data_IF_422211465261
#
_entry.id   IF_422211465261
#
_cell.length_a   1.000
_cell.length_b   1.000
_cell.length_c   1.000
_cell.angle_alpha   90.00
_cell.angle_beta   90.00
_cell.angle_gamma   90.00
#
_symmetry.space_group_name_H-M   'P 1'
#
loop_
_entity.id
_entity.type
_entity.pdbx_description
1 polymer ?
#
# COMPACT_ATOMS: atom_id res chain seq x y z
N UNK A 1 -12.29 1.93 -34.13
CA UNK A 1 -12.11 2.35 -32.81
C UNK A 1 -11.89 0.88 -31.83
N UNK A 2 -10.64 1.16 -31.14
CA UNK A 2 -10.54 -0.41 -30.27
C UNK A 2 -11.84 -0.37 -29.65
N UNK A 3 -12.37 -1.30 -29.02
CA UNK A 3 -13.18 -1.96 -27.83
C UNK A 3 -12.95 -1.82 -26.48
N UNK A 4 -13.87 -1.34 -25.76
CA UNK A 4 -13.69 -0.88 -24.28
C UNK A 4 -12.64 -2.15 -23.36
N UNK A 5 -11.81 -2.56 -22.97
CA UNK A 5 -11.19 -3.00 -22.28
C UNK A 5 -10.89 -4.61 -23.32
N UNK A 6 -10.72 -3.93 -24.65
CA UNK A 6 -9.97 -4.98 -25.52
C UNK A 6 -8.38 -5.96 -24.97
N UNK A 7 -8.17 -6.56 -25.45
CA UNK A 7 -6.67 -7.47 -25.24
C UNK A 7 -5.73 -6.40 -24.94
N UNK A 8 -5.99 -5.11 -25.97
CA UNK A 8 -4.76 -4.63 -25.77
C UNK A 8 -4.85 -3.45 -25.38
N UNK A 9 -5.99 -3.33 -24.84
CA UNK A 9 -6.57 -2.43 -23.07
C UNK A 9 -5.30 -1.37 -22.66
N UNK A 10 -4.92 0.02 -22.91
CA UNK A 10 -3.87 0.70 -22.59
C UNK A 10 -2.80 0.89 -23.73
N UNK A 11 -2.84 -0.36 -24.12
CA UNK A 11 -1.44 -0.63 -25.08
C UNK A 11 -1.54 0.38 -26.77
N UNK A 12 -1.00 0.94 -26.87
CA UNK A 12 -0.70 1.86 -28.63
C UNK A 12 -0.41 1.38 -29.23
N UNK A 13 1.27 0.91 -29.03
CA UNK A 13 1.90 0.84 -30.38
C UNK A 13 2.33 -1.28 -29.84
N UNK A 14 2.41 -1.65 -30.97
CA UNK A 14 3.18 -2.61 -31.47
C UNK A 14 3.86 -3.35 -30.13
N UNK A 15 5.07 -2.50 -29.96
CA UNK A 15 6.03 -2.73 -28.60
C UNK A 15 5.70 -2.89 -27.59
N UNK A 16 4.79 -1.98 -26.99
CA UNK A 16 3.91 -2.13 -25.94
C UNK A 16 2.92 -3.31 -25.68
N UNK A 17 2.29 -3.87 -26.79
CA UNK A 17 1.50 -4.92 -26.90
C UNK A 17 2.61 -6.01 -26.50
N UNK A 18 3.38 -6.56 -27.54
CA UNK A 18 4.55 -6.92 -27.34
C UNK A 18 5.33 -7.30 -25.92
N UNK A 19 5.59 -6.31 -25.14
CA UNK A 19 6.14 -5.99 -23.84
C UNK A 19 4.78 -6.22 -22.87
N UNK A 20 3.83 -6.59 -22.93
CA UNK A 20 2.61 -6.89 -22.25
C UNK A 20 2.24 -8.45 -22.05
N UNK A 21 2.28 -8.68 -23.69
CA UNK A 21 1.63 -9.84 -23.70
C UNK A 21 2.77 -11.36 -23.61
N UNK A 22 3.94 -10.95 -23.66
CA UNK A 22 5.36 -12.34 -23.54
C UNK A 22 5.65 -12.08 -22.59
N UNK A 23 6.13 -10.74 -21.74
CA UNK A 23 6.37 -10.74 -20.48
C UNK A 23 5.91 -10.19 -19.58
N UNK A 24 4.97 -9.64 -19.30
CA UNK A 24 4.67 -8.81 -18.04
C UNK A 24 2.92 -9.79 -17.59
N UNK A 25 2.32 -10.03 -18.73
CA UNK A 25 1.17 -10.16 -18.72
C UNK A 25 0.65 -11.94 -17.55
N UNK A 26 2.00 -12.36 -17.83
CA UNK A 26 1.63 -14.10 -16.97
C UNK A 26 2.61 -13.64 -15.46
N UNK A 27 3.14 -12.84 -15.19
CA UNK A 27 4.23 -12.60 -14.32
C UNK A 27 2.99 -12.93 -12.74
N UNK A 28 3.90 -13.77 -12.07
CA UNK A 28 2.93 -13.87 -10.18
C UNK A 28 3.28 -12.12 -9.60
N UNK A 29 2.18 -12.04 -8.74
CA UNK A 29 1.84 -11.47 -8.33
C UNK A 29 2.43 -11.39 -6.11
N UNK A 30 3.06 -10.24 -6.55
CA UNK A 30 3.67 -10.04 -4.37
C UNK A 30 3.15 -8.96 -4.62
N UNK A 31 2.14 -9.36 -3.00
CA UNK A 31 1.61 -7.79 -2.96
C UNK A 31 2.02 -6.99 -1.63
N UNK A 32 3.41 -6.78 -1.92
CA UNK A 32 4.49 -6.41 -0.41
C UNK A 32 4.12 -5.19 0.48
N UNK A 33 2.60 -4.80 0.61
CA UNK A 33 1.59 -3.69 1.45
C UNK A 33 0.34 -3.49 0.61
N UNK A 34 -0.41 -4.15 1.56
CA UNK A 34 -2.15 -4.05 1.62
C UNK A 34 -2.48 -4.39 2.98
N UNK A 35 -3.80 -4.25 3.15
CA UNK A 35 -4.58 -3.84 4.30
C UNK A 35 -5.66 -4.98 4.64
N UNK A 36 -5.26 -6.15 3.77
CA UNK A 36 -6.35 -7.57 3.96
C UNK A 36 -6.11 -8.08 5.28
N UNK A 37 -7.40 -8.32 5.35
CA UNK A 37 -7.05 -9.46 6.99
C UNK A 37 -6.60 -10.47 6.88
N UNK A 38 -6.27 -10.90 7.83
CA UNK A 38 -5.27 -12.39 7.41
C UNK A 38 -6.48 -13.11 7.83
N UNK A 39 -7.49 -12.92 8.87
CA UNK A 39 -8.26 -13.92 9.29
C UNK A 39 -9.50 -14.03 7.96
N UNK A 40 -9.63 -13.42 7.51
CA UNK A 40 -10.50 -13.73 6.13
C UNK A 40 -9.75 -15.01 5.08
N UNK A 41 -8.43 -14.96 5.01
CA UNK A 41 -7.43 -16.07 4.63
C UNK A 41 -8.23 -17.22 5.40
N UNK A 42 -7.59 -17.15 6.16
CA UNK A 42 -7.68 -18.61 7.25
C UNK A 42 -9.23 -18.85 7.46
N UNK A 43 -9.97 -18.22 7.60
CA UNK A 43 -11.12 -18.85 7.39
C UNK A 43 -12.06 -19.43 6.01
N UNK A 44 -11.23 -19.02 5.12
CA UNK A 44 -11.36 -18.95 3.35
C UNK A 44 -12.84 -18.10 3.16
N UNK A 45 -12.91 -17.04 3.80
CA UNK A 45 -14.37 -16.63 3.77
C UNK A 45 -15.05 -16.44 2.09
N UNK A 46 -16.25 -16.54 2.21
CA UNK A 46 -17.21 -16.71 1.58
C UNK A 46 -18.18 -15.08 1.34
N UNK A 47 -17.67 -14.59 0.95
CA UNK A 47 -19.18 -13.34 0.36
C UNK A 47 -20.25 -13.55 0.07
N UNK A 48 -21.15 -12.68 0.65
CA UNK A 48 -22.53 -13.31 0.05
C UNK A 48 -23.27 -12.34 -0.86
N UNK A 49 -22.58 -10.96 -1.00
CA UNK A 49 -22.75 -10.10 -1.79
C UNK A 49 -21.68 -9.66 -2.48
N UNK A 50 -21.84 -9.08 -3.95
CA UNK A 50 -20.52 -8.40 -4.31
C UNK A 50 -20.54 -6.49 -3.56
N UNK A 51 -21.55 -5.98 -2.62
CA UNK A 51 -21.05 -5.04 -1.81
C UNK A 51 -20.31 -5.45 -1.12
N UNK A 52 -20.91 -6.39 -0.48
CA UNK A 52 -19.45 -6.85 0.82
C UNK A 52 -18.05 -6.85 0.46
N UNK A 53 -17.85 -7.05 -1.05
CA UNK A 53 -16.59 -7.27 -1.52
C UNK A 53 -15.61 -5.63 -1.69
N UNK A 54 -16.88 -4.94 -2.44
CA UNK A 54 -16.51 -3.46 -3.23
C UNK A 54 -16.88 -2.72 -2.04
N UNK A 55 -17.66 -2.56 -1.23
CA UNK A 55 -18.24 -1.36 -0.58
C UNK A 55 -17.67 -0.98 0.69
N UNK A 56 -17.20 -2.97 1.31
CA UNK A 56 -17.06 -3.09 2.59
C UNK A 56 -16.12 -2.54 3.54
N UNK A 57 -15.13 -1.77 2.71
CA UNK A 57 -13.80 -0.73 3.36
C UNK A 57 -13.10 -0.01 2.31
N UNK A 58 -14.03 0.11 1.58
CA UNK A 58 -13.14 1.01 0.23
C UNK A 58 -13.71 2.62 0.31
N UNK A 59 -12.69 3.10 0.83
CA UNK A 59 -13.29 4.49 0.78
C UNK A 59 -12.93 5.50 -0.19
N UNK A 60 -12.31 4.73 -1.26
CA UNK A 60 -12.51 5.63 -2.74
C UNK A 60 -13.36 5.28 -3.59
N UNK A 61 -14.27 4.23 -3.38
CA UNK A 61 -15.28 4.00 -3.73
C UNK A 61 -16.65 5.56 -3.02
N UNK A 62 -16.53 5.03 -2.19
CA UNK A 62 -17.72 5.97 -0.95
C UNK A 62 -17.49 7.43 -1.61
N UNK A 63 -16.07 7.84 -1.31
CA UNK A 63 -15.61 8.91 -1.80
C UNK A 63 -16.14 9.23 -3.18
N UNK A 64 -16.56 9.05 -4.26
CA UNK A 64 -17.03 9.10 -5.62
C UNK A 64 -18.46 8.79 -5.72
N UNK A 65 -18.82 8.03 -4.95
CA UNK A 65 -20.57 7.98 -4.43
C UNK A 65 -20.72 9.53 -3.79
N UNK A 66 -20.24 9.79 -3.05
CA UNK A 66 -20.17 11.10 -2.41
C UNK A 66 -20.21 12.28 -3.18
N UNK A 67 -19.30 12.77 -4.19
CA UNK A 67 -19.11 13.23 -5.58
C UNK A 67 -20.26 13.18 -6.77
N UNK A 68 -20.72 12.11 -6.84
CA UNK A 68 -22.13 12.14 -7.54
C UNK A 68 -23.65 12.19 -6.70
N UNK A 69 -23.62 12.98 -5.46
CA UNK A 69 -24.40 13.60 -4.19
C UNK A 69 -25.11 12.36 -3.63
N UNK A 70 -24.08 11.20 -3.92
CA UNK A 70 -25.49 10.00 -3.23
C UNK A 70 -25.22 10.07 -1.67
N UNK A 71 -26.66 9.87 -0.95
CA UNK A 71 -26.79 10.04 0.07
C UNK A 71 -25.96 9.15 1.21
N UNK A 72 -25.53 9.50 2.05
CA UNK A 72 -25.02 8.69 3.15
C UNK A 72 -25.47 7.49 3.67
N UNK A 73 -26.88 7.35 3.73
CA UNK A 73 -27.58 6.10 4.06
C UNK A 73 -27.05 4.97 3.35
N UNK A 74 -26.86 5.26 1.70
CA UNK A 74 -25.95 4.24 0.82
C UNK A 74 -24.87 3.83 0.60
N UNK A 75 -24.08 5.00 1.53
CA UNK A 75 -22.71 4.89 1.45
C UNK A 75 -22.22 3.78 2.38
N UNK A 76 -22.18 4.73 3.65
CA UNK A 76 -21.70 4.30 5.35
C UNK A 76 -22.81 3.29 5.75
N UNK A 77 -23.61 4.20 5.85
CA UNK A 77 -25.33 3.50 6.13
C UNK A 77 -25.80 2.48 6.50
N UNK A 78 -27.17 2.67 6.67
CA UNK A 78 -27.84 1.37 7.13
C UNK A 78 -28.52 0.59 5.73
N UNK A 79 -28.71 1.46 4.42
CA UNK A 79 -29.40 0.36 3.11
C UNK A 79 -28.82 -0.68 3.39
N UNK A 80 -29.84 -1.37 2.75
CA UNK A 80 -29.43 -2.75 2.01
C UNK A 80 -28.47 -2.61 1.05
N UNK A 81 -27.56 -4.01 0.63
CA UNK A 81 -26.40 -4.67 0.51
C UNK A 81 -27.08 -4.18 -1.59
N UNK A 82 -28.35 -4.23 -1.53
CA UNK A 82 -28.52 -3.68 -3.14
C UNK A 82 -28.86 -2.93 -3.42
N UNK A 83 -29.15 -1.61 -2.42
CA UNK A 83 -29.72 -0.06 -2.32
C UNK A 83 -27.63 0.33 -2.42
N UNK A 84 -27.08 0.10 -1.71
CA UNK A 84 -25.74 0.47 -2.06
C UNK A 84 -25.09 -0.14 -3.15
N UNK A 85 -25.12 -1.24 -3.67
CA UNK A 85 -24.24 -1.35 -5.04
C UNK A 85 -25.22 -0.74 -6.60
N UNK A 86 -27.02 -0.51 -6.25
CA UNK A 86 -27.24 0.52 -7.14
C UNK A 86 -27.09 1.63 -7.20
N UNK A 87 -26.89 2.32 -6.28
CA UNK A 87 -26.12 3.35 -6.17
C UNK A 87 -24.69 3.96 -6.57
N UNK A 88 -23.49 2.53 -6.59
CA UNK A 88 -22.70 2.78 -6.83
C UNK A 88 -22.79 2.66 -8.44
N UNK A 89 -23.79 1.54 -9.50
CA UNK A 89 -23.85 1.27 -10.46
C UNK A 89 -24.30 2.60 -11.23
N UNK A 90 -25.04 2.95 -10.32
CA UNK A 90 -25.47 4.56 -11.12
C UNK A 90 -24.65 5.32 -10.97
N UNK A 91 -23.74 5.78 -10.21
CA UNK A 91 -22.16 6.56 -10.49
C UNK A 91 -21.25 5.77 -11.37
N UNK A 92 -21.40 4.94 -11.65
CA UNK A 92 -20.31 4.55 -12.93
C UNK A 92 -20.38 5.32 -13.57
N UNK A 93 -21.29 5.55 -14.42
CA UNK A 93 -21.35 6.06 -15.80
C UNK A 93 -20.39 7.87 -15.61
N UNK A 94 -20.41 8.04 -14.50
CA UNK A 94 -19.79 9.29 -14.05
C UNK A 94 -18.61 9.57 -14.45
N UNK A 95 -17.78 8.40 -14.30
CA UNK A 95 -16.38 8.08 -13.61
C UNK A 95 -15.70 7.99 -14.96
N UNK A 96 -16.01 8.71 -16.00
CA UNK A 96 -15.00 8.66 -17.00
C UNK A 96 -13.88 9.72 -16.76
N UNK A 97 -12.51 8.58 -16.71
CA UNK A 97 -11.44 9.09 -16.82
C UNK A 97 -10.72 8.49 -15.37
N UNK A 98 -11.83 8.44 -14.43
CA UNK A 98 -11.45 7.96 -12.90
C UNK A 98 -10.74 6.27 -13.33
N UNK A 99 -9.95 5.84 -13.02
CA UNK A 99 -9.48 4.58 -12.59
C UNK A 99 -10.07 3.75 -11.82
N UNK A 100 -11.00 3.53 -11.14
CA UNK A 100 -12.82 2.60 -10.25
C UNK A 100 -13.32 2.55 -11.68
N UNK A 101 -13.51 3.32 -12.59
CA UNK A 101 -14.44 2.99 -13.94
C UNK A 101 -13.82 1.66 -14.32
N UNK A 102 -12.30 1.52 -14.72
CA UNK A 102 -11.69 0.98 -15.29
C UNK A 102 -11.39 -0.84 -14.61
N UNK A 103 -10.88 -0.31 -13.02
CA UNK A 103 -10.79 -1.62 -12.08
C UNK A 103 -11.89 -2.15 -11.81
N UNK A 104 -12.97 -1.63 -11.85
CA UNK A 104 -14.05 -2.28 -11.32
C UNK A 104 -14.61 -3.01 -12.99
N UNK A 105 -14.49 -2.47 -13.87
CA UNK A 105 -14.61 -3.45 -15.16
C UNK A 105 -13.80 -4.68 -15.34
N UNK A 106 -12.44 -4.43 -14.80
CA UNK A 106 -11.70 -5.46 -14.74
C UNK A 106 -12.32 -6.43 -14.33
N UNK A 107 -12.17 -5.97 -12.92
CA UNK A 107 -12.40 -7.11 -11.78
C UNK A 107 -14.00 -7.68 -12.55
N UNK A 108 -14.82 -7.30 -12.68
CA UNK A 108 -16.55 -7.98 -13.24
C UNK A 108 -15.63 -9.07 -14.69
N UNK A 109 -14.82 -8.27 -15.07
CA UNK A 109 -14.20 -9.74 -16.10
C UNK A 109 -13.67 -10.84 -15.82
N UNK A 110 -12.82 -10.50 -15.10
CA UNK A 110 -11.79 -11.39 -14.47
C UNK A 110 -11.89 -12.37 -13.40
N UNK A 111 -13.12 -12.14 -12.90
CA UNK A 111 -13.90 -12.99 -11.84
C UNK A 111 -14.79 -13.20 -11.87
N UNK A 112 -15.39 -12.49 -12.88
CA UNK A 112 -17.01 -12.79 -13.14
C UNK A 112 -17.40 -13.30 -14.64
N UNK A 113 -16.63 -12.93 -15.59
CA UNK A 113 -17.08 -12.94 -16.86
C UNK A 113 -17.91 -11.69 -17.33
N UNK A 114 -18.46 -11.29 -16.89
CA UNK A 114 -18.85 -9.48 -17.20
C UNK A 114 -18.02 -9.03 -18.07
N UNK A 115 -18.35 -8.65 -19.32
CA UNK A 115 -18.00 -8.51 -20.46
C UNK A 115 -19.03 -6.60 -20.88
N UNK A 116 -19.78 -6.80 -20.04
CA UNK A 116 -20.76 -4.85 -20.30
C UNK A 116 -20.19 -4.16 -19.68
N UNK A 117 -21.36 -3.33 -19.39
CA UNK A 117 -21.00 -2.34 -18.58
C UNK A 117 -22.08 -1.76 -17.60
N UNK A 118 -21.27 -1.68 -17.05
CA UNK A 118 -22.43 -1.31 -14.99
C UNK A 118 -22.52 -0.33 -14.71
N UNK A 119 -23.80 0.04 -15.17
CA UNK A 119 -24.39 1.55 -14.94
C UNK A 119 -25.72 1.05 -14.41
N UNK A 120 -26.85 2.20 -13.95
CA UNK A 120 -28.15 1.60 -13.13
C UNK A 120 -28.95 0.50 -14.24
N UNK A 121 -29.11 1.17 -15.12
CA UNK A 121 -29.88 0.02 -16.05
C UNK A 121 -29.59 -1.39 -16.19
N UNK A 122 -27.88 -1.67 -15.67
CA UNK A 122 -27.60 -3.22 -15.94
C UNK A 122 -27.04 -3.77 -14.60
N UNK A 123 -27.77 -2.75 -13.53
CA UNK A 123 -26.94 -3.04 -12.19
C UNK A 123 -27.93 -4.40 -11.52
N UNK A 124 -29.19 -4.13 -11.62
CA UNK A 124 -29.47 -5.88 -11.79
C UNK A 124 -29.14 -7.12 -12.14
N UNK A 125 -28.85 -6.85 -13.08
CA UNK A 125 -28.14 -7.86 -14.47
C UNK A 125 -26.56 -8.57 -13.63
N UNK A 126 -25.82 -7.37 -13.24
CA UNK A 126 -24.43 -7.46 -12.64
C UNK A 126 -24.84 -7.92 -11.03
N UNK A 127 -25.70 -7.31 -10.73
CA UNK A 127 -26.24 -7.71 -9.31
C UNK A 127 -26.39 -9.23 -9.06
N UNK A 128 -27.24 -9.66 -9.93
CA UNK A 128 -27.79 -11.16 -9.81
C UNK A 128 -26.33 -12.45 -10.38
N UNK A 129 -25.30 -12.19 -11.29
CA UNK A 129 -24.61 -12.71 -11.79
C UNK A 129 -23.38 -12.82 -10.36
N UNK A 130 -22.93 -11.64 -10.54
CA UNK A 130 -21.68 -11.49 -9.25
C UNK A 130 -22.50 -12.52 -8.32
N UNK A 131 -23.87 -11.85 -7.65
CA UNK A 131 -23.87 -13.15 -6.14
C UNK A 131 -24.17 -14.76 -6.53
N UNK A 132 -24.48 -14.91 -7.82
CA UNK A 132 -24.55 -16.27 -8.05
C UNK A 132 -23.19 -16.47 -8.17
N UNK A 133 -22.20 -16.12 -8.72
CA UNK A 133 -21.03 -16.41 -8.59
C UNK A 133 -20.42 -16.77 -7.57
N UNK A 134 -20.55 -15.61 -6.86
CA UNK A 134 -19.95 -15.75 -5.29
C UNK A 134 -20.28 -16.71 -4.41
N UNK A 135 -21.29 -17.23 -4.63
CA UNK A 135 -21.85 -18.95 -3.79
C UNK A 135 -20.79 -20.00 -4.84
N UNK A 136 -20.03 -19.89 -6.31
CA UNK A 136 -19.26 -20.96 -6.28
C UNK A 136 -17.89 -21.25 -5.43
N UNK A 137 -17.47 -22.41 -4.99
CA UNK A 137 -16.51 -22.87 -4.41
C UNK A 137 -15.07 -21.69 -5.03
N UNK A 138 -14.89 -21.69 -6.46
CA UNK A 138 -14.03 -21.18 -6.44
C UNK A 138 -13.63 -19.47 -6.10
N UNK A 139 -14.92 -18.60 -5.48
CA UNK A 139 -14.94 -17.64 -5.25
C UNK A 139 -15.06 -17.25 -3.70
N UNK A 140 -14.28 -18.53 -3.12
CA UNK A 140 -13.78 -17.96 -1.52
C UNK A 140 -12.32 -17.19 -1.56
N UNK A 141 -11.95 -16.61 -0.43
CA UNK A 141 -11.25 -15.92 -0.49
C UNK A 141 -9.96 -16.29 -0.76
N UNK A 142 -9.18 -17.81 -0.08
CA UNK A 142 -8.20 -18.40 -1.05
C UNK A 142 -8.25 -18.78 -2.23
N UNK A 143 -9.60 -19.20 -2.76
CA UNK A 143 -9.31 -19.00 -4.24
C UNK A 143 -8.98 -17.82 -5.09
N UNK A 144 -9.39 -17.00 -4.62
CA UNK A 144 -9.29 -15.39 -5.06
C UNK A 144 -8.03 -14.97 -4.99
N UNK A 145 -7.30 -15.22 -4.06
CA UNK A 145 -6.10 -15.21 -4.19
C UNK A 145 -4.99 -16.01 -5.19
N UNK A 146 -5.58 -17.44 -4.86
CA UNK A 146 -5.17 -17.93 -5.80
C UNK A 146 -5.02 -18.26 -7.52
N UNK A 147 -6.15 -17.73 -7.73
CA UNK A 147 -6.49 -17.36 -9.60
C UNK A 147 -6.22 -16.10 -9.93
N UNK A 148 -5.25 -15.40 -8.92
CA UNK A 148 -4.69 -14.22 -8.99
C UNK A 148 -3.58 -14.32 -9.24
N UNK A 149 -2.67 -15.55 -9.08
CA UNK A 149 -1.24 -16.04 -9.07
C UNK A 149 -0.66 -15.24 -8.08
N UNK A 150 -1.12 -14.76 -6.88
CA UNK A 150 -0.30 -14.45 -6.01
C UNK A 150 0.38 -15.46 -5.20
N UNK A 151 1.66 -14.81 -5.11
CA UNK A 151 2.63 -15.78 -4.17
C UNK A 151 2.90 -15.28 -3.02
N UNK A 152 2.89 -13.96 -2.46
CA UNK A 152 3.00 -13.66 -1.33
C UNK A 152 1.99 -11.94 -1.00
N UNK A 153 1.74 -12.19 0.13
CA UNK A 153 1.14 -10.74 0.70
C UNK A 153 1.57 -10.45 1.93
N UNK A 154 2.27 -9.25 2.09
CA UNK A 154 2.54 -8.54 3.77
C UNK A 154 1.58 -7.27 3.69
N UNK A 155 0.58 -8.17 5.24
CA UNK A 155 -0.56 -7.44 5.83
C UNK A 155 0.06 -5.86 6.07
N UNK A 156 -1.08 -5.21 7.12
CA UNK A 156 -0.22 -4.40 8.13
C UNK A 156 -0.80 -4.17 9.36
N UNK A 157 0.44 -4.92 9.92
CA UNK A 157 0.04 -4.67 11.28
C UNK A 157 0.38 -4.81 12.72
N UNK A 158 -0.35 -4.19 14.12
CA UNK A 158 -0.02 -3.49 14.86
C UNK A 158 1.34 -4.04 15.45
N UNK A 159 2.31 -3.73 16.54
CA UNK A 159 2.97 -4.31 16.95
C UNK A 159 2.88 -5.56 18.47
N UNK A 160 1.02 -4.54 19.08
CA UNK A 160 0.57 -5.39 20.28
C UNK A 160 -0.45 -6.94 19.17
N UNK A 161 -0.49 -6.40 18.20
CA UNK A 161 -0.97 -7.59 17.54
C UNK A 161 -0.49 -9.14 17.90
N UNK A 162 -1.44 -10.12 18.09
CA UNK A 162 -0.85 -11.76 18.55
C UNK A 162 -0.57 -12.13 17.31
N UNK A 163 -0.75 -12.07 15.82
CA UNK A 163 -0.08 -12.25 14.73
C UNK A 163 -0.91 -14.35 14.63
N UNK A 164 -1.93 -14.38 15.55
CA UNK A 164 -2.26 -15.73 15.47
C UNK A 164 -3.06 -16.30 14.12
N UNK A 165 -3.17 -15.40 12.87
CA UNK A 165 -3.67 -15.50 12.00
C UNK A 165 -3.19 -16.04 11.13
N UNK A 166 -1.51 -15.15 11.15
CA UNK A 166 -0.75 -15.69 10.42
C UNK A 166 0.28 -16.99 10.73
N UNK A 167 -0.15 -17.47 11.78
CA UNK A 167 0.66 -18.69 12.48
C UNK A 167 -0.10 -19.61 11.91
N UNK A 168 -1.65 -19.40 12.24
CA UNK A 168 -2.05 -20.65 11.90
C UNK A 168 -2.08 -20.63 9.67
N UNK A 169 -2.23 -19.54 9.10
CA UNK A 169 -1.67 -19.87 7.73
C UNK A 169 -0.73 -20.80 7.18
N UNK A 170 0.40 -19.71 7.90
CA UNK A 170 1.63 -20.64 7.98
C UNK A 170 1.83 -22.26 8.42
N UNK A 171 1.07 -22.25 9.02
CA UNK A 171 0.80 -23.84 9.56
C UNK A 171 -0.30 -24.80 8.64
N UNK A 172 -0.64 -24.32 7.64
CA UNK A 172 -2.00 -25.02 6.92
C UNK A 172 -1.26 -25.40 5.26
N UNK A 173 -1.53 -26.70 5.17
CA UNK A 173 -0.16 -26.85 3.96
C UNK A 173 -1.33 -26.81 2.72
N UNK A 174 -2.54 -26.57 2.94
CA UNK A 174 -3.47 -26.67 1.77
C UNK A 174 -3.69 -25.24 1.16
N UNK A 175 -2.74 -24.11 2.08
CA UNK A 175 -2.52 -22.90 1.36
C UNK A 175 -1.09 -22.30 1.03
N UNK A 176 -0.28 -22.33 -0.16
CA UNK A 176 0.73 -22.60 -0.48
C UNK A 176 1.13 -20.99 -0.63
N UNK A 177 0.72 -20.10 -0.75
CA UNK A 177 0.47 -18.56 -0.61
C UNK A 177 1.19 -18.08 0.75
N UNK A 178 1.98 -17.31 0.30
CA UNK A 178 2.83 -16.61 1.78
C UNK A 178 2.06 -15.64 2.46
N UNK A 179 1.52 -15.05 3.68
CA UNK A 179 0.94 -14.53 4.51
C UNK A 179 2.13 -14.17 5.45
N UNK A 180 2.46 -12.72 5.41
CA UNK A 180 3.61 -12.50 6.26
C UNK A 180 3.06 -10.97 7.10
N UNK A 181 3.06 -10.34 8.28
CA UNK A 181 2.91 -9.33 8.98
C UNK A 181 4.12 -8.35 8.65
N UNK A 182 3.63 -7.27 8.35
CA UNK A 182 3.95 -5.98 8.48
C UNK A 182 4.13 -5.04 9.31
N UNK A 183 5.45 -4.74 9.72
CA UNK A 183 5.34 -4.00 11.24
C UNK A 183 5.16 -2.47 11.06
N UNK A 184 3.58 -2.34 11.70
CA UNK A 184 3.19 -0.50 11.52
C UNK A 184 3.31 0.05 12.99
N UNK A 185 3.80 0.64 13.29
CA UNK A 185 4.05 1.41 15.21
C UNK A 185 3.31 2.57 15.32
N UNK A 186 2.85 2.68 14.07
CA UNK A 186 2.35 4.53 14.29
C UNK A 186 1.37 4.47 15.68
N UNK A 187 1.02 4.25 16.68
CA UNK A 187 0.31 3.80 17.62
C UNK A 187 1.38 4.58 18.94
N UNK A 188 2.79 3.68 18.49
CA UNK A 188 3.43 3.73 19.42
C UNK A 188 4.21 4.89 19.36
N UNK A 189 4.00 5.42 18.03
CA UNK A 189 5.16 7.04 18.18
C UNK A 189 4.08 8.81 18.28
N UNK A 190 2.63 7.99 18.00
CA UNK A 190 1.70 9.12 18.43
C UNK A 190 1.48 9.81 19.64
N UNK A 191 2.41 10.18 20.28
CA UNK A 191 2.44 10.54 21.67
C UNK A 191 1.67 11.76 22.04
N UNK A 192 0.86 12.84 21.14
CA UNK A 192 -0.01 13.14 21.01
C UNK A 192 -1.46 12.97 20.97
N UNK A 193 -1.42 11.89 20.65
CA UNK A 193 -3.13 11.12 20.94
C UNK A 193 -3.65 10.91 22.30
N UNK A 194 -4.87 11.32 22.27
CA UNK A 194 -5.51 10.65 23.36
C UNK A 194 -5.24 9.42 24.16
N UNK A 195 -5.29 8.33 23.12
CA UNK A 195 -5.60 6.87 22.76
C UNK A 195 -4.06 6.48 23.38
N UNK A 196 -2.61 7.18 23.64
CA UNK A 196 -1.24 6.72 23.53
C UNK A 196 -1.45 6.23 25.36
N UNK A 197 -1.93 6.66 26.50
CA UNK A 197 -1.88 6.28 27.35
C UNK A 197 -1.83 4.40 27.84
N UNK A 198 -3.09 4.52 27.36
CA UNK A 198 -4.10 3.05 26.74
C UNK A 198 -2.78 1.87 25.89
N UNK A 199 -2.40 2.81 24.77
CA UNK A 199 -1.77 1.58 24.24
C UNK A 199 -0.54 1.69 24.48
N UNK A 200 0.48 2.14 25.16
CA UNK A 200 1.45 2.01 25.69
C UNK A 200 1.27 0.88 27.09
N UNK A 201 -0.03 1.01 27.73
CA UNK A 201 -0.24 0.17 28.66
C UNK A 201 -0.32 -1.01 28.49
N UNK A 202 -1.04 -1.42 27.09
CA UNK A 202 -1.17 -2.59 26.38
C UNK A 202 0.26 -2.99 25.81
N UNK A 203 1.25 -2.53 24.89
CA UNK A 203 2.52 -2.33 24.50
C UNK A 203 3.23 -3.37 25.90
N UNK A 204 3.20 -2.54 27.43
CA UNK A 204 3.87 -3.00 28.13
C UNK A 204 3.32 -4.40 28.48
N UNK A 205 2.04 -4.79 28.67
CA UNK A 205 1.38 -6.12 28.54
C UNK A 205 2.14 -6.97 27.72
N UNK A 206 2.28 -6.84 26.31
CA UNK A 206 2.40 -7.66 25.92
C UNK A 206 3.75 -7.66 25.75
N UNK A 207 4.25 -7.17 25.56
CA UNK A 207 5.96 -7.05 25.56
C UNK A 207 6.53 -8.03 27.14
N UNK A 208 5.79 -7.62 28.02
CA UNK A 208 6.21 -7.68 29.26
C UNK A 208 7.16 -6.96 29.90
N UNK A 209 7.15 -5.60 29.23
CA UNK A 209 8.36 -4.42 29.91
C UNK A 209 7.55 -3.26 30.07
N UNK A 210 7.71 -2.93 31.13
CA UNK A 210 6.56 -1.95 31.76
C UNK A 210 7.72 -0.50 31.20
N UNK A 211 6.81 0.08 30.38
CA UNK A 211 6.99 1.63 29.70
C UNK A 211 6.94 2.76 30.55
N UNK A 212 8.30 3.07 30.85
CA UNK A 212 7.91 4.78 31.79
C UNK A 212 9.23 5.22 31.55
N UNK A 213 9.94 5.17 30.23
CA UNK A 213 10.72 5.98 29.48
C UNK A 213 11.11 5.41 28.50
N UNK A 214 12.06 6.78 27.87
CA UNK A 214 12.31 6.07 26.40
C UNK A 214 13.43 4.65 26.26
N UNK A 215 13.74 4.57 26.90
CA UNK A 215 15.22 2.97 26.77
C UNK A 215 14.14 1.95 26.82
N UNK A 216 13.02 2.23 27.84
CA UNK A 216 12.08 1.14 28.25
C UNK A 216 11.18 1.03 26.77
N UNK A 217 10.41 1.74 26.13
CA UNK A 217 9.83 2.13 25.40
C UNK A 217 10.61 1.05 23.91
N UNK A 218 11.73 1.72 23.57
CA UNK A 218 12.78 0.95 22.63
C UNK A 218 12.81 -0.40 23.52
N UNK A 219 13.07 -1.17 24.31
CA UNK A 219 13.26 -2.26 24.52
C UNK A 219 11.88 -3.10 23.84
N UNK A 220 10.88 -2.68 24.87
CA UNK A 220 9.79 -3.03 24.71
C UNK A 220 9.18 -3.56 22.94
N UNK A 221 9.46 -2.11 22.00
CA UNK A 221 9.39 -2.23 21.05
C UNK A 221 10.13 -4.00 20.65
N UNK A 222 11.63 -3.57 21.01
CA UNK A 222 12.47 -4.58 20.77
C UNK A 222 12.09 -5.88 20.59
N UNK A 223 11.54 -6.47 21.53
CA UNK A 223 10.73 -7.58 22.09
C UNK A 223 9.64 -7.84 20.87
N UNK A 224 9.18 -6.88 20.77
CA UNK A 224 7.49 -7.41 19.45
C UNK A 224 8.44 -7.51 18.40
N UNK A 225 9.57 -6.69 17.51
CA UNK A 225 9.78 -6.65 16.34
C UNK A 225 10.51 -8.19 16.13
N UNK A 226 11.68 -8.44 17.39
CA UNK A 226 12.01 -9.83 17.79
C UNK A 226 10.61 -10.87 17.13
N UNK A 227 9.69 -10.94 18.19
CA UNK A 227 8.72 -11.98 17.72
C UNK A 227 7.89 -11.72 16.51
N UNK A 228 7.76 -10.51 15.84
CA UNK A 228 7.24 -10.81 14.42
C UNK A 228 8.21 -10.99 13.47
N UNK A 229 9.89 -10.63 13.60
CA UNK A 229 11.05 -11.77 12.89
C UNK A 229 10.47 -13.29 13.50
N UNK A 230 9.92 -13.56 13.83
CA UNK A 230 9.81 -14.76 14.26
C UNK A 230 8.79 -15.58 13.66
N UNK A 231 7.82 -14.91 12.92
CA UNK A 231 6.75 -14.60 12.30
C UNK A 231 6.78 -14.28 10.40
N UNK A 232 8.29 -14.42 10.31
CA UNK A 232 8.52 -14.01 9.18
C UNK A 232 8.61 -12.90 8.36
N UNK A 233 8.25 -11.42 9.31
CA UNK A 233 8.24 -9.88 9.20
C UNK A 233 9.44 -9.58 8.26
N UNK A 234 9.70 -9.20 7.53
CA UNK A 234 10.97 -8.25 7.05
C UNK A 234 10.98 -7.11 6.75
N UNK A 235 9.67 -6.15 6.66
CA UNK A 235 8.66 -5.09 6.53
C UNK A 235 8.32 -3.66 7.36
N UNK A 236 8.62 -2.78 7.45
CA UNK A 236 8.23 -1.88 8.45
C UNK A 236 7.04 -1.02 7.45
N UNK A 237 6.05 -0.75 8.12
CA UNK A 237 5.51 0.44 7.36
C UNK A 237 4.83 1.55 8.29
N UNK A 238 5.14 2.75 8.11
CA UNK A 238 4.55 4.23 8.55
C UNK A 238 3.90 5.15 7.81
N UNK A 239 2.77 5.56 8.25
CA UNK A 239 1.76 6.83 7.41
C UNK A 239 2.26 8.15 8.75
N UNK A 240 3.18 8.46 7.72
CA UNK A 240 3.25 10.31 8.28
C UNK A 240 2.86 11.39 7.35
N UNK A 241 2.22 12.45 8.17
CA UNK A 241 1.83 13.90 7.36
C UNK A 241 3.53 14.33 6.84
N UNK A 242 4.76 14.22 7.14
CA UNK A 242 5.30 14.36 6.46
C UNK A 242 6.77 13.98 7.14
N UNK A 243 8.21 13.43 6.58
CA UNK A 243 9.10 12.87 6.88
C UNK A 243 9.92 13.79 8.03
N UNK A 244 9.70 13.71 8.90
CA UNK A 244 10.36 15.36 10.00
C UNK A 244 11.42 14.73 10.18
N UNK A 245 12.07 16.09 10.90
CA UNK A 245 13.65 15.73 11.49
C UNK A 245 13.94 17.23 12.34
N UNK A 246 13.18 16.72 13.75
CA UNK A 246 13.72 17.76 14.49
C UNK A 246 14.38 16.93 16.17
N UNK A 247 16.11 17.42 15.99
CA UNK A 247 16.60 16.34 16.79
C UNK A 247 16.24 17.09 17.91
N UNK A 248 16.75 16.41 18.74
CA UNK A 248 16.38 16.47 20.92
C UNK A 248 17.29 15.25 21.38
N UNK A 249 17.71 15.62 22.41
CA UNK A 249 18.61 14.94 23.62
C UNK A 249 17.44 14.04 23.99
N UNK A 250 17.95 12.54 24.57
CA UNK A 250 16.96 11.60 25.25
C UNK A 250 16.46 12.23 26.66
N UNK A 251 16.98 13.36 26.98
CA UNK A 251 16.31 13.59 28.03
C UNK A 251 15.09 14.48 27.89
N UNK A 252 15.20 15.28 26.79
CA UNK A 252 13.72 15.91 25.95
C UNK A 252 12.78 14.54 26.03
N UNK A 253 13.21 13.32 24.94
CA UNK A 253 12.22 12.51 24.64
C UNK A 253 11.94 12.26 25.87
N UNK A 254 12.18 11.56 26.95
CA UNK A 254 11.93 11.19 28.63
C UNK A 254 10.70 12.24 28.86
N UNK A 255 11.33 13.36 29.40
CA UNK A 255 10.31 14.46 29.35
C UNK A 255 8.51 14.28 28.54
N UNK A 256 8.88 14.20 27.45
CA UNK A 256 7.83 14.33 26.41
C UNK A 256 7.14 13.05 26.73
N UNK A 257 7.40 11.69 27.00
CA UNK A 257 6.82 10.64 26.79
C UNK A 257 6.31 10.85 28.07
N UNK A 258 6.77 11.22 29.49
CA UNK A 258 6.25 11.76 30.30
C UNK A 258 5.19 11.88 30.79
N UNK A 259 4.68 13.14 29.89
CA UNK A 259 3.66 13.57 29.58
C UNK A 259 2.73 12.77 28.78
N UNK A 260 3.30 12.25 27.49
CA UNK A 260 2.11 11.39 26.74
C UNK A 260 1.71 10.05 27.77
N UNK A 261 2.19 9.46 28.48
CA UNK A 261 1.84 8.52 29.36
C UNK A 261 0.78 9.34 30.42
N UNK A 262 0.74 10.77 31.15
CA UNK A 262 -0.11 10.86 31.44
C UNK A 262 -1.31 11.27 30.85
N UNK A 263 -1.48 11.65 29.33
CA UNK A 263 -2.08 11.73 28.82
C UNK A 263 -2.38 13.55 28.64
N UNK A 264 -1.35 14.19 29.52
CA UNK A 264 -0.77 15.42 29.83
C UNK A 264 -0.76 16.18 27.64
N UNK A 265 -1.23 17.49 28.05
CA UNK A 265 -0.86 17.95 26.67
C UNK A 265 0.63 17.76 25.94
N UNK A 266 0.48 17.52 24.20
CA UNK A 266 1.96 17.73 23.66
C UNK A 266 1.94 18.84 23.11
N UNK A 267 2.85 19.91 22.89
CA UNK A 267 2.88 20.47 21.49
C UNK A 267 3.81 20.34 20.72
N UNK A 268 3.27 20.79 19.58
CA UNK A 268 4.05 20.35 18.22
C UNK A 268 5.37 20.41 17.98
N UNK A 269 5.67 20.95 18.91
CA UNK A 269 7.45 21.01 18.47
C UNK A 269 7.90 19.57 19.69
N UNK A 270 6.99 19.39 20.77
CA UNK A 270 7.63 18.21 21.33
C UNK A 270 7.01 16.83 20.49
N UNK A 271 5.72 16.93 20.01
CA UNK A 271 5.40 15.87 18.85
C UNK A 271 6.72 15.57 18.35
N UNK A 272 6.94 16.71 17.24
CA UNK A 272 7.90 16.55 16.21
C UNK A 272 9.53 15.87 16.72
N UNK A 273 9.91 16.56 17.74
CA UNK A 273 11.24 15.91 18.62
C UNK A 273 10.82 14.48 18.94
N UNK A 274 10.01 13.95 19.66
CA UNK A 274 9.69 12.89 19.72
C UNK A 274 9.42 11.20 18.71
N UNK A 275 8.53 11.84 17.53
CA UNK A 275 8.56 11.23 16.46
C UNK A 275 9.78 11.20 16.03
N UNK A 276 10.96 11.93 15.48
CA UNK A 276 12.21 11.79 15.00
C UNK A 276 13.17 11.20 15.73
N UNK A 277 13.32 11.28 17.05
CA UNK A 277 13.58 9.74 17.80
C UNK A 277 13.37 8.96 17.81
N UNK A 278 11.57 8.74 17.72
CA UNK A 278 11.43 7.50 17.87
C UNK A 278 11.65 6.63 16.28
N UNK A 279 11.42 7.36 15.29
CA UNK A 279 12.10 6.81 13.76
C UNK A 279 13.23 6.86 13.72
N UNK A 280 14.32 7.67 14.18
CA UNK A 280 15.49 7.26 14.21
C UNK A 280 16.16 6.15 14.84
N UNK A 281 15.50 5.49 15.82
CA UNK A 281 15.57 4.50 16.72
C UNK A 281 15.01 3.05 16.17
N UNK A 282 13.96 3.65 15.28
CA UNK A 282 12.84 2.38 14.75
C UNK A 282 14.03 1.90 12.92
N UNK A 283 14.74 3.68 12.61
CA UNK A 283 15.40 2.96 11.16
C UNK A 283 16.63 2.21 11.39
N UNK A 284 17.05 2.60 12.59
CA UNK A 284 18.70 1.90 13.20
C UNK A 284 18.24 0.23 13.60
N UNK A 285 17.23 0.00 13.92
CA UNK A 285 16.70 -1.56 14.16
C UNK A 285 16.41 -2.34 13.12
N UNK A 286 15.72 -1.81 12.26
CA UNK A 286 15.35 -1.76 10.58
C UNK A 286 16.59 -2.64 10.30
N UNK A 287 17.72 -1.31 10.00
CA UNK A 287 18.64 -1.64 9.42
C UNK A 287 19.48 -2.99 10.36
N UNK A 288 19.55 -2.95 11.40
CA UNK A 288 20.45 -3.80 12.25
C UNK A 288 19.56 -5.51 11.63
N UNK A 289 18.44 -5.54 11.94
CA UNK A 289 17.47 -6.79 11.59
C UNK A 289 17.25 -7.04 10.10
N UNK A 290 17.71 -6.28 8.75
CA UNK A 290 17.89 -6.51 7.65
C UNK A 290 16.22 -6.10 7.16
N UNK A 291 15.47 -5.76 8.10
CA UNK A 291 14.18 -5.19 7.00
C UNK A 291 14.07 -4.14 6.48
N UNK A 292 12.85 -3.47 5.69
CA UNK A 292 12.77 -2.91 4.93
C UNK A 292 12.15 -1.66 5.44
N UNK A 293 12.38 -0.29 5.17
CA UNK A 293 11.47 0.26 5.93
C UNK A 293 10.83 0.99 4.51
N UNK A 294 9.33 1.58 4.95
CA UNK A 294 8.20 1.72 4.22
C UNK A 294 7.79 3.03 4.96
N UNK A 295 7.88 3.98 4.20
CA UNK A 295 7.47 5.43 4.74
C UNK A 295 6.60 6.42 3.65
N UNK A 296 4.87 6.20 4.02
CA UNK A 296 4.02 7.02 3.39
C UNK A 296 3.71 8.07 3.95
N UNK A 297 3.69 9.10 3.34
CA UNK A 297 3.61 10.57 3.78
C UNK A 297 2.97 11.42 2.66
N UNK A 298 2.66 12.46 3.30
CA UNK A 298 1.76 13.70 2.51
C UNK A 298 0.05 13.46 2.79
N UNK A 299 -0.27 12.62 3.59
CA UNK A 299 -1.73 13.21 4.01
C UNK A 299 -1.71 13.55 4.45
N UNK A 300 -2.90 14.37 4.70
CA UNK A 300 -3.83 15.93 5.60
C UNK A 300 -5.21 14.74 5.65
N UNK A 301 -5.12 14.35 7.20
CA UNK A 301 -6.54 13.20 8.13
C UNK A 301 -7.53 14.27 8.01
N UNK A 302 -8.48 13.10 7.92
CA UNK A 302 -9.99 13.45 8.83
C UNK A 302 -10.32 15.36 8.50
N UNK A 303 -9.94 15.56 7.13
CA UNK A 303 -10.17 17.04 7.09
C UNK A 303 -11.73 17.59 7.04
N UNK A 304 -12.83 16.78 6.83
CA UNK A 304 -14.19 16.62 7.56
C UNK A 304 -14.71 16.40 8.63
N UNK A 305 -14.26 17.35 9.84
CA UNK A 305 -14.74 17.41 11.41
C UNK A 305 -16.41 17.28 11.74
N UNK A 306 -17.26 17.56 10.84
CA UNK A 306 -18.70 17.17 11.37
C UNK A 306 -19.00 15.62 10.69
N UNK A 307 -17.93 14.76 9.97
CA UNK A 307 -18.28 13.66 8.95
C UNK A 307 -17.07 12.76 9.89
N UNK A 308 -16.05 13.39 10.42
CA UNK A 308 -15.36 12.78 11.75
C UNK A 308 -16.16 12.37 12.80
N UNK A 309 -16.34 13.44 13.13
CA UNK A 309 -17.25 13.01 14.43
C UNK A 309 -18.46 11.42 14.14
N UNK A 310 -19.04 11.72 12.91
CA UNK A 310 -19.93 10.69 12.85
C UNK A 310 -19.35 9.59 12.31
N UNK A 311 -18.61 9.22 11.39
CA UNK A 311 -18.14 8.14 10.83
C UNK A 311 -16.51 7.81 11.26
N UNK A 312 -15.92 8.34 11.88
CA UNK A 312 -14.68 7.90 12.56
C UNK A 312 -13.98 8.34 11.40
N UNK A 313 -12.62 7.94 11.87
CA UNK A 313 -11.19 8.00 10.69
C UNK A 313 -11.38 6.89 9.35
N UNK A 314 -10.80 6.89 8.39
CA UNK A 314 -10.55 6.27 7.10
C UNK A 314 -11.98 5.94 6.19
N UNK A 315 -12.83 7.39 6.78
CA UNK A 315 -14.07 6.78 5.82
C UNK A 315 -13.86 7.78 4.32
N UNK A 316 -12.93 8.33 4.04
CA UNK A 316 -12.49 9.07 2.76
C UNK A 316 -12.62 10.68 2.92
N UNK A 317 -12.49 11.22 4.03
CA UNK A 317 -12.35 12.84 4.09
C UNK A 317 -11.11 13.35 4.17
N UNK A 318 -9.58 12.17 3.94
CA UNK A 318 -8.93 12.62 3.70
C UNK A 318 -8.02 13.41 2.56
N UNK A 319 -6.91 14.12 2.63
CA UNK A 319 -6.41 14.74 1.07
C UNK A 319 -4.95 14.66 1.13
N UNK A 320 -4.41 15.46 0.01
CA UNK A 320 -3.12 15.21 0.08
C UNK A 320 -2.59 16.94 0.55
N UNK A 321 -1.64 16.71 1.42
CA UNK A 321 -0.96 17.62 2.06
C UNK A 321 0.28 18.32 1.40
N UNK A 322 0.58 19.54 0.81
CA UNK A 322 1.31 19.82 0.23
C UNK A 322 2.24 20.77 1.43
N UNK A 323 2.47 20.16 2.30
CA UNK A 323 3.71 20.73 3.31
C UNK A 323 4.70 19.07 3.23
N UNK A 324 5.81 19.50 2.53
CA UNK A 324 6.36 18.29 2.04
C UNK A 324 8.02 19.24 2.40
N UNK A 325 8.76 19.08 3.45
CA UNK A 325 9.62 19.70 4.03
C UNK A 325 11.00 18.60 3.09
N UNK A 326 11.37 18.87 1.99
CA UNK A 326 11.89 18.11 1.44
C UNK A 326 13.95 17.82 2.24
N UNK A 327 14.38 19.37 2.54
CA UNK A 327 15.12 19.45 3.78
C UNK A 327 15.26 18.51 4.91
N UNK A 328 14.28 18.12 5.34
CA UNK A 328 14.00 17.22 6.70
C UNK A 328 13.71 16.00 6.48
N UNK A 329 13.37 15.29 5.46
CA UNK A 329 13.86 14.23 4.46
C UNK A 329 15.17 14.06 4.37
N UNK A 330 16.27 15.31 3.74
CA UNK A 330 16.81 14.77 3.58
C UNK A 330 17.91 14.58 4.83
N UNK A 331 17.92 15.67 5.69
CA UNK A 331 18.58 15.24 6.92
C UNK A 331 17.91 14.32 7.66
N UNK A 332 17.09 13.64 8.11
CA UNK A 332 16.70 12.80 8.56
C UNK A 332 17.35 11.28 7.90
N UNK A 333 17.87 11.45 6.64
CA UNK A 333 18.30 9.57 5.94
C UNK A 333 19.82 10.29 6.24
N UNK A 334 20.35 11.92 6.22
CA UNK A 334 21.63 11.98 6.71
C UNK A 334 22.28 11.57 7.99
N UNK A 335 21.32 12.00 8.99
CA UNK A 335 21.52 11.31 10.53
C UNK A 335 21.76 9.90 10.52
N UNK A 336 21.49 8.94 9.60
CA UNK A 336 21.24 7.69 9.77
C UNK A 336 22.47 7.49 9.26
N UNK A 337 22.70 8.06 7.91
CA UNK A 337 24.24 7.93 7.07
C UNK A 337 25.38 7.95 8.07
N UNK A 338 25.31 8.67 8.81
CA UNK A 338 26.89 8.94 9.33
C UNK A 338 27.21 7.53 10.53
N UNK A 339 26.46 6.59 10.63
CA UNK A 339 26.67 5.60 11.39
C UNK A 339 26.65 4.26 10.29
N UNK A 340 26.15 4.51 8.90
CA UNK A 340 25.85 3.35 8.13
C UNK A 340 24.60 2.50 7.90
N UNK A 341 23.75 3.25 8.70
CA UNK A 341 22.44 3.16 9.43
C UNK A 341 21.32 2.95 8.77
N UNK A 342 21.55 3.05 7.81
CA UNK A 342 20.12 3.47 6.30
C UNK A 342 19.73 2.01 6.56
N UNK A 343 18.57 1.80 6.17
CA UNK A 343 17.64 0.28 6.20
C UNK A 343 17.54 0.55 4.18
N UNK A 344 17.24 -0.72 4.02
CA UNK A 344 16.92 -0.36 2.34
C UNK A 344 15.22 0.37 2.78
N UNK A 345 15.21 0.96 2.04
CA UNK A 345 13.89 2.28 2.14
C UNK A 345 13.15 2.56 0.39
N UNK A 346 11.73 2.88 1.63
CA UNK A 346 10.69 2.87 0.26
C UNK A 346 10.18 4.26 0.92
N UNK A 347 10.22 5.14 -0.12
CA UNK A 347 9.43 6.01 -0.05
C UNK A 347 8.31 6.30 -0.53
N UNK A 348 7.38 6.68 -0.44
CA UNK A 348 6.06 6.96 -1.50
C UNK A 348 5.23 8.36 -0.86
N UNK A 349 5.20 9.25 -1.51
CA UNK A 349 4.48 10.52 -1.15
C UNK A 349 2.80 10.31 -1.98
N UNK A 350 1.93 10.96 -1.35
CA UNK A 350 0.61 11.54 -1.66
C UNK A 350 0.65 12.49 -2.55
N UNK A 351 1.80 13.12 -2.44
CA UNK A 351 2.03 14.68 -3.37
C UNK A 351 2.74 14.07 -4.73
N UNK A 352 1.90 13.91 -6.18
CA UNK A 352 2.92 14.05 -6.76
C UNK A 352 3.75 14.97 -7.11
N UNK A 353 3.67 16.22 -6.60
CA UNK A 353 4.98 17.69 -6.84
C UNK A 353 6.16 17.07 -6.34
N UNK A 354 6.52 16.11 -5.43
CA UNK A 354 7.40 15.15 -4.60
C UNK A 354 7.95 15.02 -5.28
N UNK A 355 7.94 13.82 -6.61
CA UNK A 355 8.84 13.14 -7.11
C UNK A 355 9.92 13.41 -7.52
N UNK A 356 10.01 14.60 -8.12
CA UNK A 356 11.50 14.94 -8.44
C UNK A 356 12.01 15.31 -7.00
N UNK A 357 11.66 16.05 -5.98
CA UNK A 357 12.73 15.84 -4.87
C UNK A 357 13.01 14.92 -3.96
N UNK A 358 11.90 13.84 -4.23
CA UNK A 358 12.47 12.46 -3.74
C UNK A 358 13.33 11.56 -4.43
N UNK A 359 13.03 11.81 -5.54
CA UNK A 359 14.14 11.89 -6.93
C UNK A 359 15.77 11.80 -6.63
N UNK A 360 15.71 13.11 -6.57
CA UNK A 360 17.65 14.13 -5.99
C UNK A 360 17.34 13.53 -4.53
N UNK A 361 16.30 13.32 -3.81
CA UNK A 361 17.12 12.95 -1.86
C UNK A 361 17.72 11.50 -1.77
N UNK A 362 16.49 10.41 -3.08
CA UNK A 362 17.34 9.24 -2.90
C UNK A 362 18.57 8.91 -3.80
N UNK A 363 19.16 9.63 -4.57
CA UNK A 363 20.00 9.76 -5.44
C UNK A 363 21.31 9.82 -4.49
N UNK A 364 21.42 10.50 -2.92
CA UNK A 364 22.22 11.00 -2.49
C UNK A 364 22.82 9.98 -0.95
N UNK A 365 21.56 8.86 -1.27
CA UNK A 365 22.10 7.40 -0.51
C UNK A 365 21.85 6.28 -0.76
N UNK A 366 22.39 6.20 -2.05
CA UNK A 366 22.64 4.37 -2.34
C UNK A 366 24.12 4.56 -2.18
N UNK A 367 23.89 3.27 -2.21
CA UNK A 367 25.00 2.03 -1.95
C UNK A 367 25.50 0.99 -3.22
N UNK A 368 26.30 -0.31 -2.62
CA UNK A 368 26.51 -1.03 -3.46
C UNK A 368 25.10 -2.29 -3.68
N UNK A 369 23.49 -1.76 -3.22
CA UNK A 369 22.78 -2.38 -3.60
C UNK A 369 21.90 -1.49 -4.35
N UNK A 370 21.75 -2.61 -5.35
CA UNK A 370 20.91 -1.68 -6.33
C UNK A 370 19.35 -1.59 -6.00
N UNK A 371 19.24 0.14 -6.32
CA UNK A 371 17.98 0.44 -5.94
C UNK A 371 18.16 0.77 -4.40
N UNK A 372 19.09 0.49 -2.95
CA UNK A 372 19.02 0.29 -2.17
C UNK A 372 17.71 1.67 -1.28
N UNK A 373 17.72 2.71 -2.26
CA UNK A 373 16.35 3.49 -1.43
C UNK A 373 15.51 3.15 -2.63
N UNK A 374 14.26 3.43 -2.91
CA UNK A 374 13.27 3.46 -3.90
C UNK A 374 12.28 4.27 -3.63
N UNK A 375 12.10 4.92 -4.81
CA UNK A 375 10.99 5.76 -4.82
C UNK A 375 9.45 4.84 -5.17
N UNK A 376 8.62 4.44 -4.08
CA UNK A 376 7.33 4.21 -4.13
C UNK A 376 6.90 4.20 -5.38
N UNK A 377 5.91 3.24 -5.62
CA UNK A 377 5.02 3.15 -6.65
C UNK A 377 3.93 4.12 -6.42
N UNK A 378 3.53 5.12 -7.60
CA UNK A 378 1.87 5.72 -7.41
C UNK A 378 1.25 5.23 -6.26
N UNK A 379 0.88 6.51 -5.40
CA UNK A 379 0.07 5.72 -4.15
C UNK A 379 -1.21 6.51 -3.91
N UNK A 380 -2.06 5.71 -3.58
CA UNK A 380 -3.56 6.57 -3.33
C UNK A 380 -4.47 7.25 -4.27
N UNK A 381 -4.26 8.72 -4.19
CA UNK A 381 -5.11 9.44 -5.03
C UNK A 381 -4.16 9.33 -6.47
N UNK A 382 -2.61 9.04 -6.35
CA UNK A 382 -1.89 9.12 -7.80
C UNK A 382 -2.01 8.02 -8.48
N UNK A 383 -3.24 6.01 -7.79
CA UNK A 383 -2.95 4.97 -8.84
C UNK A 383 -3.83 5.23 -9.42
N UNK A 384 -3.33 5.77 -10.50
CA UNK A 384 -3.54 5.68 -11.78
C UNK A 384 -2.86 5.92 -12.77
N UNK A 385 -3.20 5.76 -14.45
CA UNK A 385 -2.62 6.29 -15.31
C UNK A 385 -1.69 6.94 -15.40
N UNK A 386 -2.02 8.37 -15.30
CA UNK A 386 -1.44 9.66 -14.81
C UNK A 386 -0.23 9.06 -13.86
N UNK A 387 -0.93 9.18 -12.75
CA UNK A 387 0.23 9.25 -11.79
C UNK A 387 1.41 8.00 -11.70
N UNK A 388 0.77 7.41 -12.22
CA UNK A 388 1.89 6.49 -12.39
C UNK A 388 3.12 6.33 -13.71
N UNK A 389 2.55 6.65 -14.32
CA UNK A 389 3.16 7.53 -16.00
C UNK A 389 4.01 8.69 -15.05
N UNK A 390 3.96 9.75 -14.34
CA UNK A 390 4.66 10.53 -14.19
C UNK A 390 5.59 10.17 -12.95
N UNK A 391 5.57 9.28 -12.29
CA UNK A 391 6.06 8.79 -11.14
C UNK A 391 7.15 7.73 -11.81
N UNK A 392 6.60 6.97 -13.14
CA UNK A 392 7.48 6.04 -13.40
C UNK A 392 8.71 7.05 -14.23
N UNK A 393 8.01 8.32 -14.89
CA UNK A 393 9.26 9.21 -15.64
C UNK A 393 10.17 9.62 -15.58
N UNK A 394 9.24 9.96 -13.60
CA UNK A 394 10.48 10.84 -12.65
C UNK A 394 11.50 9.83 -12.35
N UNK A 395 11.36 8.77 -12.03
CA UNK A 395 12.10 7.92 -11.42
C UNK A 395 13.33 7.65 -12.66
N UNK A 396 12.99 7.46 -13.64
CA UNK A 396 13.62 7.28 -14.74
C UNK A 396 14.87 8.30 -14.90
N UNK A 397 14.34 9.77 -14.84
CA UNK A 397 15.21 10.91 -15.35
C UNK A 397 16.14 10.78 -14.00
N UNK A 398 15.73 10.62 -12.85
CA UNK A 398 16.52 10.67 -11.35
C UNK A 398 17.60 9.34 -11.38
N UNK A 399 16.99 8.10 -11.67
CA UNK A 399 17.58 6.61 -11.46
C UNK A 399 17.22 5.82 -12.41
N UNK A 400 17.69 5.11 -12.05
CA UNK A 400 17.72 3.48 -12.57
C UNK A 400 16.45 2.56 -12.63
N UNK A 401 15.44 3.28 -13.35
CA UNK A 401 13.70 2.51 -13.65
C UNK A 401 13.97 1.13 -13.56
N UNK A 402 15.01 0.69 -13.93
CA UNK A 402 15.23 -1.37 -14.59
C UNK A 402 15.14 -1.45 -12.75
N UNK A 403 15.47 -1.25 -11.97
CA UNK A 403 15.79 -1.53 -10.47
C UNK A 403 14.84 -1.43 -9.33
N UNK A 404 13.30 -0.74 -10.21
CA UNK A 404 12.15 -0.33 -9.60
C UNK A 404 11.41 -1.62 -9.45
N UNK A 405 10.96 -1.77 -8.11
CA UNK A 405 10.11 -2.86 -7.35
C UNK A 405 8.87 -2.96 -7.71
N UNK A 406 8.46 -2.21 -8.57
CA UNK A 406 7.05 -2.05 -8.83
C UNK A 406 5.90 -1.93 -8.01
N UNK A 407 4.67 -1.99 -8.11
CA UNK A 407 3.92 -1.56 -7.64
C UNK A 407 3.13 -2.75 -6.26
N UNK A 408 2.35 -2.12 -5.37
CA UNK A 408 1.62 -2.62 -4.24
C UNK A 408 -0.06 -2.57 -4.67
N UNK A 409 -0.68 -3.17 -3.77
CA UNK A 409 -2.40 -2.96 -4.26
C UNK A 409 -2.63 -2.55 -3.37
N UNK A 410 -2.21 -1.72 -1.96
CA UNK A 410 -2.44 -1.25 -1.15
C UNK A 410 -4.28 -1.04 -0.20
N UNK A 411 -4.44 -2.44 -1.01
CA UNK A 411 -6.15 -2.76 -0.90
C UNK A 411 -6.91 -3.66 0.42
N UNK A 412 -8.14 -3.36 0.88
CA UNK A 412 -8.49 -4.06 1.67
C UNK A 412 -9.76 -5.32 0.62
N UNK A 413 -9.66 -5.30 -0.06
CA UNK A 413 -10.25 -6.17 -1.70
C UNK A 413 -9.46 -7.27 -2.26
N UNK A 414 -10.35 -8.37 -1.91
CA UNK A 414 -9.83 -9.79 -2.33
C UNK A 414 -9.84 -9.35 -4.62
N UNK A 415 -10.64 -8.81 -4.84
CA UNK A 415 -10.77 -8.81 -5.91
C UNK A 415 -9.64 -7.76 -6.94
N UNK A 416 -9.05 -6.69 -5.86
CA UNK A 416 -8.04 -5.72 -6.22
C UNK A 416 -6.46 -6.26 -7.18
N UNK A 417 -6.58 -7.67 -6.94
CA UNK A 417 -5.52 -7.86 -7.73
C UNK A 417 -5.18 -7.80 -9.14
N UNK A 418 -6.51 -7.28 -10.23
CA UNK A 418 -6.43 -6.61 -10.88
C UNK A 418 -5.69 -5.31 -11.31
N UNK A 419 -5.31 -4.35 -10.21
CA UNK A 419 -4.74 -3.26 -10.68
C UNK A 419 -3.24 -3.65 -10.86
N UNK A 420 -2.75 -4.75 -10.58
CA UNK A 420 -1.52 -5.61 -11.31
C UNK A 420 -1.55 -5.34 -12.68
N UNK A 421 -2.50 -6.13 -13.47
CA UNK A 421 -2.65 -5.88 -14.57
C UNK A 421 -2.81 -4.58 -15.16
N UNK A 422 -3.40 -3.78 -14.28
CA UNK A 422 -3.38 -2.19 -15.29
C UNK A 422 -2.10 -1.38 -14.95
N UNK A 423 -1.33 -1.88 -13.70
CA UNK A 423 0.21 -1.22 -13.44
C UNK A 423 0.87 -1.94 -14.81
N UNK A 424 0.68 -3.48 -15.04
CA UNK A 424 1.97 -3.76 -16.12
C UNK A 424 1.24 -3.31 -17.56
N UNK A 425 0.27 -3.10 -17.71
CA UNK A 425 0.24 -2.56 -18.97
C UNK A 425 0.50 -0.55 -18.84
N UNK A 426 0.35 -0.13 -18.72
CA UNK A 426 0.85 1.35 -18.40
C UNK A 426 2.58 1.42 -17.95
N UNK A 427 3.03 0.33 -17.24
CA UNK A 427 4.84 0.02 -17.59
C UNK A 427 4.84 -0.49 -18.84
N UNK A 428 4.08 -1.15 -19.61
CA UNK A 428 4.39 -1.31 -20.66
C UNK A 428 4.03 -0.86 -21.89
N UNK A 429 3.28 0.39 -22.18
CA UNK A 429 2.83 1.60 -22.71
C UNK A 429 3.92 1.90 -22.88
N UNK A 430 4.63 2.67 -21.62
CA UNK A 430 5.65 3.51 -20.97
C UNK A 430 6.94 3.16 -21.82
N UNK A 431 7.31 1.80 -21.37
CA UNK A 431 8.74 1.35 -22.27
C UNK A 431 8.28 0.95 -23.73
N UNK A 432 7.45 0.63 -24.35
CA UNK A 432 6.82 0.59 -25.56
C UNK A 432 6.67 2.11 -26.74
N UNK A 433 6.41 3.03 -26.22
CA UNK A 433 6.65 4.26 -26.54
C UNK A 433 7.82 4.37 -26.33
N UNK A 434 8.49 4.70 -25.68
CA UNK A 434 10.26 5.23 -25.47
C UNK A 434 10.89 4.52 -26.82
N UNK A 435 10.52 3.34 -26.90
CA UNK A 435 11.33 2.15 -28.13
C UNK A 435 10.93 2.47 -29.51
N UNK A 436 9.52 2.73 -29.66
CA UNK A 436 8.91 3.64 -30.87
C UNK A 436 9.64 4.83 -31.17
N UNK A 437 9.59 5.47 -29.74
CA UNK A 437 10.07 6.70 -30.87
C UNK A 437 12.27 6.79 -30.81
N UNK A 438 12.40 5.71 -30.29
CA UNK A 438 13.92 5.66 -30.71
C UNK A 438 14.56 6.37 -29.24
N UNK A 439 13.93 6.64 -28.30
CA UNK A 439 15.18 7.22 -26.87
C UNK A 439 15.06 5.99 -26.18
N UNK A 440 14.78 4.48 -26.83
CA UNK A 440 15.48 3.59 -25.96
C UNK A 440 15.57 2.47 -27.36
N UNK A 441 16.93 1.44 -26.89
CA UNK A 441 16.96 0.52 -28.42
C UNK A 441 15.65 -0.29 -27.97
N UNK A 442 15.55 -1.60 -29.15
CA UNK A 442 14.51 -2.25 -29.43
C UNK A 442 15.19 -3.72 -29.20
N UNK A 443 15.92 -3.89 -28.01
CA UNK A 443 16.65 -4.89 -27.17
C UNK A 443 15.62 -5.56 -26.35
N UNK A 444 15.53 -6.44 -27.08
CA UNK A 444 14.28 -7.58 -26.56
C UNK A 444 14.74 -8.23 -24.94
N UNK A 445 16.27 -8.74 -25.09
CA UNK A 445 16.38 -9.06 -24.18
C UNK A 445 16.66 -8.61 -22.96
N UNK A 446 16.99 -7.10 -23.23
CA UNK A 446 17.13 -6.09 -22.30
C UNK A 446 15.68 -5.76 -21.63
N UNK A 447 14.93 -5.54 -22.24
CA UNK A 447 13.78 -5.07 -21.99
C UNK A 447 12.84 -5.95 -21.77
N UNK A 448 13.11 -7.76 -21.90
CA UNK A 448 12.78 -8.66 -20.97
C UNK A 448 12.84 -9.00 -19.53
N UNK A 449 14.37 -8.36 -19.38
CA UNK A 449 14.88 -8.27 -18.12
C UNK A 449 14.12 -7.07 -17.07
N UNK A 450 14.30 -5.96 -17.53
CA UNK A 450 13.65 -5.07 -17.14
C UNK A 450 12.21 -5.15 -16.75
N UNK A 451 10.91 -5.35 -17.71
CA UNK A 451 9.54 -6.11 -17.63
C UNK A 451 9.88 -6.88 -16.44
N UNK A 452 10.32 -8.11 -15.76
CA UNK A 452 9.63 -9.16 -15.42
C UNK A 452 10.65 -8.42 -14.21
N UNK A 453 11.61 -7.54 -13.99
CA UNK A 453 11.97 -7.02 -13.07
C UNK A 453 11.23 -6.21 -12.21
N UNK A 454 10.81 -5.49 -13.22
CA UNK A 454 9.52 -4.13 -12.48
C UNK A 454 8.14 -5.04 -12.08
N UNK A 455 7.91 -5.83 -12.76
CA UNK A 455 6.58 -6.95 -12.63
C UNK A 455 6.51 -7.48 -11.26
N UNK A 456 7.86 -8.39 -10.56
CA UNK A 456 7.93 -9.51 -9.64
C UNK A 456 9.62 -8.95 -9.04
N UNK A 457 10.28 -9.40 -9.96
CA UNK A 457 11.71 -10.50 -10.12
C UNK A 457 12.51 -9.14 -8.86
N UNK A 458 12.45 -7.84 -9.35
CA UNK A 458 13.34 -6.95 -8.06
C UNK A 458 12.63 -6.48 -7.12
N UNK A 459 11.17 -7.11 -6.58
CA UNK A 459 11.11 -7.15 -5.12
C UNK A 459 10.82 -8.36 -4.54
N UNK A 460 11.18 -9.42 -4.89
CA UNK A 460 11.57 -10.58 -5.07
C UNK A 460 12.89 -10.36 -3.91
N UNK A 461 13.86 -10.02 -5.07
CA UNK A 461 15.12 -9.93 -4.66
C UNK A 461 15.28 -8.89 -3.65
N UNK A 462 15.07 -7.81 -3.79
CA UNK A 462 14.77 -6.41 -2.94
C UNK A 462 14.63 -6.77 -1.18
N UNK A 463 12.85 -7.14 -0.88
CA UNK A 463 12.69 -8.07 -0.16
C UNK A 463 13.58 -9.39 0.51
N UNK A 464 14.26 -9.70 -0.37
CA UNK A 464 15.06 -10.96 0.06
C UNK A 464 13.99 -12.29 0.35
N UNK A 465 12.58 -12.44 0.22
CA UNK A 465 11.96 -13.39 0.07
C UNK A 465 12.52 -14.77 -0.74
N UNK A 466 11.56 -15.71 0.09
CA UNK A 466 11.94 -17.38 -0.11
C UNK A 466 11.28 -17.94 -1.45
N UNK A 467 11.24 -16.86 -2.67
CA UNK A 467 10.70 -17.04 -3.72
C UNK A 467 11.31 -17.23 -5.17
N UNK A 468 10.69 -18.09 -5.90
CA UNK A 468 11.88 -18.14 -7.11
C UNK A 468 11.51 -16.77 -8.32
N UNK A 469 13.04 -16.51 -8.60
CA UNK A 469 12.26 -15.49 -9.95
C UNK A 469 12.68 -16.06 -11.36
N UNK A 470 11.59 -15.43 -11.75
CA UNK A 470 10.70 -16.03 -13.40
C UNK A 470 11.73 -15.69 -14.31
N UNK A 471 12.40 -16.66 -15.20
CA UNK A 471 13.45 -16.25 -16.24
C UNK A 471 12.87 -16.46 -17.14
#
# INVERSE_FOLDING_TARGET
>A
MKAFLDKDFLLSSDMAKTLYHDFAANMPILDYHCHINPQEIYEDRKFDTITQVWLGGDHYKWRQMRSNGIDEKYVTGDSTDWEKFKAWAETMPKLIGNPLYHWSHLELRRYFGYEGYLNGDTAKEVWDLCNAKLQESSMTVRNLIKQSHVTLICTTDDPVDSLEWHKKIAEDPSFDVQVLPAWRPDKAMNVEKPTFPAYMARLSEVSGIQVTDFASLKKALQVRMDFFTSMGCCVSDHALEYVMYVPSTEAEVDVILAKGLKGEAVSKEEELKFKTAFMLFAAREYNRMGWIMQIHYGCKRDNNAYMFEQLGPDTGFDCINNYAPSAQMADFLNALSTGNEIPKTILYSLNPNDNVSIGTIIGCFQDKFPGKIQHGSAWWFNDHKVGMTEQMVSLANQGCLGNFIGMLTDSRSFLSYTRHEYFRRVLCELLGGWVENGEYPADMKALEEIVRGICYNNAVNYFGFELDTVK
#
